data_IF_299033244437
#
_entry.id   IF_299033244437
#
_cell.length_a   1.000
_cell.length_b   1.000
_cell.length_c   1.000
_cell.angle_alpha   90.00
_cell.angle_beta   90.00
_cell.angle_gamma   90.00
#
_symmetry.space_group_name_H-M   'P 1'
#
loop_
_entity.id
_entity.type
_entity.pdbx_description
1 polymer ?
#
# COMPACT_ATOMS: atom_id res chain seq x y z
N UNK A 1 0.86 -13.72 -12.01
CA UNK A 1 1.37 -13.11 -10.66
C UNK A 1 -0.03 -11.76 -10.54
N UNK A 2 0.73 -10.63 -10.65
CA UNK A 2 -0.18 -9.03 -10.31
C UNK A 2 -1.17 -9.22 -11.44
N UNK A 3 -1.85 -9.99 -12.36
CA UNK A 3 -2.29 -9.87 -13.53
C UNK A 3 -4.07 -10.39 -12.70
N UNK A 4 -4.22 -10.19 -11.57
CA UNK A 4 -5.40 -10.86 -10.97
C UNK A 4 -5.80 -9.88 -9.96
N UNK A 5 -4.89 -9.09 -9.77
CA UNK A 5 -5.21 -7.96 -8.58
C UNK A 5 -4.84 -6.84 -9.60
N UNK A 6 -6.32 -5.82 -9.64
CA UNK A 6 -6.50 -4.64 -10.24
C UNK A 6 -5.63 -3.76 -8.70
N UNK A 7 -4.84 -3.25 -9.24
CA UNK A 7 -4.42 -2.64 -8.10
C UNK A 7 -3.88 -0.95 -8.39
N UNK A 8 -3.98 -0.06 -7.64
CA UNK A 8 -3.87 1.55 -7.86
C UNK A 8 -2.10 1.48 -7.74
N UNK A 9 -1.93 2.54 -8.61
CA UNK A 9 -0.71 2.88 -8.16
C UNK A 9 -0.39 4.21 -7.26
N UNK A 10 0.10 4.16 -6.41
CA UNK A 10 0.14 5.18 -5.26
C UNK A 10 1.24 6.30 -5.28
N UNK A 11 2.59 5.66 -5.34
CA UNK A 11 3.46 6.28 -5.54
C UNK A 11 4.81 5.91 -6.54
N UNK A 12 5.32 6.80 -6.72
CA UNK A 12 6.74 6.19 -7.73
C UNK A 12 7.57 7.10 -6.73
N UNK A 13 8.70 6.53 -6.29
CA UNK A 13 9.58 7.20 -5.73
C UNK A 13 11.50 6.74 -6.74
N UNK A 14 12.45 7.74 -7.33
CA UNK A 14 13.23 7.29 -7.57
C UNK A 14 14.24 7.05 -6.62
N UNK A 15 14.63 5.58 -6.84
CA UNK A 15 15.85 5.78 -5.07
C UNK A 15 17.06 6.28 -5.89
N UNK A 16 17.73 7.03 -4.91
CA UNK A 16 18.74 8.26 -5.53
C UNK A 16 19.58 7.50 -4.25
N UNK A 17 20.89 8.17 -4.20
CA UNK A 17 22.09 7.48 -3.05
C UNK A 17 21.73 7.80 -2.04
N UNK A 18 21.40 9.04 -2.03
CA UNK A 18 20.78 9.66 -0.12
C UNK A 18 20.18 8.59 0.37
N UNK A 19 19.46 7.98 -0.81
CA UNK A 19 18.10 6.76 0.22
C UNK A 19 19.23 5.13 0.50
N UNK A 20 20.11 5.60 -0.25
CA UNK A 20 20.63 3.86 0.09
C UNK A 20 21.11 3.73 2.09
N UNK A 21 21.18 1.94 2.25
CA UNK A 21 21.51 1.90 3.72
C UNK A 21 23.10 1.48 3.61
N UNK A 22 23.65 1.01 4.38
CA UNK A 22 25.14 0.38 4.86
C UNK A 22 25.55 -0.09 3.67
N UNK A 23 24.68 -1.31 2.97
CA UNK A 23 25.06 -2.20 2.36
C UNK A 23 24.91 -2.27 0.88
N UNK A 24 24.78 -0.72 0.24
CA UNK A 24 24.37 -0.02 -0.57
C UNK A 24 23.00 -0.28 -1.66
N UNK A 25 22.10 -0.52 -0.61
CA UNK A 25 20.83 -1.26 -1.14
C UNK A 25 19.98 -0.18 -0.52
N UNK A 26 18.64 0.25 -1.15
CA UNK A 26 17.44 0.84 -0.45
C UNK A 26 17.40 1.04 0.52
N UNK A 27 17.23 1.86 1.84
CA UNK A 27 17.48 1.81 3.12
C UNK A 27 16.16 1.09 3.50
N UNK A 28 15.81 0.34 4.23
CA UNK A 28 14.51 -0.45 5.06
C UNK A 28 13.42 0.36 5.95
N UNK A 29 14.00 1.25 6.44
CA UNK A 29 13.42 2.14 7.10
C UNK A 29 13.09 3.11 6.40
N UNK A 30 13.18 3.24 5.40
CA UNK A 30 12.96 4.35 4.02
C UNK A 30 11.74 4.08 3.31
N UNK A 31 12.28 2.50 2.72
CA UNK A 31 10.92 2.08 2.07
C UNK A 31 9.52 2.01 3.03
N UNK A 32 10.20 1.68 4.28
CA UNK A 32 9.00 1.47 5.26
C UNK A 32 8.13 2.75 5.29
N UNK A 33 9.23 4.00 5.48
CA UNK A 33 8.37 5.65 5.48
C UNK A 33 7.28 5.82 4.54
N UNK A 34 8.21 5.26 3.40
CA UNK A 34 7.29 5.45 1.83
C UNK A 34 6.25 5.16 1.73
N UNK A 35 6.11 3.51 2.24
CA UNK A 35 5.22 3.01 2.44
C UNK A 35 4.23 3.27 3.11
N UNK A 36 3.95 3.56 4.27
CA UNK A 36 3.38 3.82 5.18
C UNK A 36 2.81 5.64 4.71
N UNK A 37 3.84 6.25 4.15
CA UNK A 37 2.57 7.72 3.78
C UNK A 37 1.93 7.07 3.06
N UNK A 38 2.42 6.47 1.97
CA UNK A 38 1.41 6.15 0.93
C UNK A 38 0.33 5.68 1.10
N UNK A 39 0.36 4.57 1.79
CA UNK A 39 -1.36 3.92 2.37
C UNK A 39 -2.00 4.64 3.28
N UNK A 40 -1.18 5.62 4.03
CA UNK A 40 -2.02 6.81 5.25
C UNK A 40 -2.62 7.35 3.96
N UNK A 41 -2.28 7.91 2.91
CA UNK A 41 -3.14 8.68 1.87
C UNK A 41 -4.41 7.97 0.96
N UNK A 42 -4.13 7.01 0.63
CA UNK A 42 -4.82 6.10 -0.08
C UNK A 42 -6.16 5.94 1.12
N UNK A 43 -5.98 5.40 2.30
CA UNK A 43 -6.97 5.13 3.43
C UNK A 43 -7.65 6.42 3.51
N UNK A 44 -7.23 7.74 3.69
CA UNK A 44 -7.67 8.64 3.90
C UNK A 44 -8.53 9.32 2.36
N UNK A 45 -8.12 8.88 1.08
CA UNK A 45 -8.72 9.25 0.19
C UNK A 45 -10.21 8.31 -0.03
N UNK A 46 -9.65 6.99 0.80
CA UNK A 46 -10.87 5.61 0.27
C UNK A 46 -11.74 5.62 1.40
N UNK A 47 -11.44 6.47 2.59
CA UNK A 47 -12.63 6.76 3.47
C UNK A 47 -12.78 8.73 3.94
N UNK A 48 -12.32 9.19 2.54
CA UNK A 48 -13.51 10.82 3.09
C UNK A 48 -12.99 11.62 4.27
N UNK A 49 -11.52 10.86 4.57
CA UNK A 49 -11.48 11.47 6.05
C UNK A 49 -9.49 12.16 6.11
N UNK A 50 -9.00 13.03 6.95
CA UNK A 50 -7.95 12.96 6.84
C UNK A 50 -7.49 12.30 8.44
N UNK A 51 -8.54 11.93 9.19
CA UNK A 51 -7.88 11.38 10.56
C UNK A 51 -7.84 9.96 10.43
N UNK A 52 -7.21 9.31 9.60
CA UNK A 52 -6.97 7.74 9.80
C UNK A 52 -5.69 7.75 9.99
N UNK A 53 -5.25 6.36 10.63
CA UNK A 53 -4.16 6.75 11.61
C UNK A 53 -3.74 4.61 11.22
N UNK A 54 -2.48 4.83 11.21
CA UNK A 54 -1.74 3.08 10.90
C UNK A 54 -2.23 2.86 12.32
N UNK A 55 -3.08 1.70 12.67
CA UNK A 55 -2.61 1.04 13.58
C UNK A 55 -1.92 -0.21 13.61
N UNK A 56 -1.33 -0.98 12.21
CA UNK A 56 -0.72 -2.45 12.17
C UNK A 56 0.00 -2.34 10.81
N UNK A 57 1.20 -2.75 10.64
CA UNK A 57 1.87 -3.59 9.45
C UNK A 57 1.92 -4.65 9.21
N UNK A 58 1.62 -5.54 8.96
CA UNK A 58 1.37 -6.64 9.03
C UNK A 58 3.07 -7.47 8.65
N UNK A 59 2.91 -8.87 8.52
CA UNK A 59 4.95 -9.24 8.42
C UNK A 59 5.09 -9.00 7.44
N UNK A 60 6.26 -7.77 7.34
CA UNK A 60 7.11 -7.62 6.18
C UNK A 60 8.61 -8.16 5.77
N UNK A 61 8.56 -8.59 5.03
CA UNK A 61 9.57 -9.46 4.23
C UNK A 61 10.03 -8.58 3.36
N UNK A 62 11.32 -8.29 3.53
CA UNK A 62 12.09 -7.80 2.12
C UNK A 62 12.52 -8.90 1.45
N UNK A 63 12.13 -8.66 -0.18
CA UNK A 63 11.98 -10.32 -0.62
C UNK A 63 13.19 -9.90 -1.78
N UNK A 64 13.63 -8.74 -1.99
CA UNK A 64 14.60 -8.90 -2.88
C UNK A 64 14.86 -7.29 -2.64
N UNK A 65 16.76 -6.46 -2.17
CA UNK A 65 17.22 -5.12 -2.76
C UNK A 65 16.56 -4.37 -3.67
N UNK A 66 16.37 -3.30 -3.54
CA UNK A 66 16.60 -2.29 -4.10
C UNK A 66 17.69 -1.18 -4.39
N UNK A 67 17.98 -1.29 -5.67
CA UNK A 67 19.13 -0.42 -5.97
C UNK A 67 18.72 0.95 -6.45
N UNK A 68 20.29 1.92 -5.96
CA UNK A 68 19.94 3.33 -7.18
C UNK A 68 19.87 3.41 -8.84
N UNK A 69 18.81 4.43 -8.50
CA UNK A 69 18.20 4.25 -10.33
C UNK A 69 17.27 3.10 -10.46
N UNK A 70 16.67 2.90 -9.70
CA UNK A 70 15.83 2.07 -10.26
C UNK A 70 14.45 2.86 -9.46
N UNK A 71 13.15 2.98 -10.04
CA UNK A 71 12.14 3.38 -9.77
C UNK A 71 10.87 2.33 -8.88
N UNK A 72 10.83 2.84 -7.17
CA UNK A 72 10.38 2.05 -6.42
C UNK A 72 8.65 2.72 -6.75
N UNK A 73 8.02 1.84 -6.85
CA UNK A 73 6.83 2.09 -6.98
C UNK A 73 5.35 0.94 -6.06
N UNK A 74 4.60 2.13 -5.13
CA UNK A 74 3.71 1.75 -3.97
C UNK A 74 2.53 1.21 -4.88
N UNK A 75 1.91 -0.01 -4.85
CA UNK A 75 0.51 -0.37 -5.50
C UNK A 75 -0.39 -0.88 -3.75
N UNK A 76 -1.76 -0.19 -3.86
CA UNK A 76 -2.56 -0.52 -3.48
C UNK A 76 -4.09 -0.94 -3.51
N UNK A 77 -4.83 -1.45 -2.83
CA UNK A 77 -5.99 -1.89 -2.81
C UNK A 77 -7.06 -2.21 -1.55
N UNK A 78 -7.87 -1.98 -1.24
CA UNK A 78 -8.52 -2.63 -0.22
C UNK A 78 -8.47 -4.27 -0.32
N UNK A 79 -8.44 -4.77 1.08
CA UNK A 79 -8.60 -5.78 1.34
C UNK A 79 -9.60 -6.32 2.30
N UNK A 80 -10.18 -5.62 3.39
CA UNK A 80 -10.94 -6.26 4.15
C UNK A 80 -11.67 -4.58 4.43
N UNK A 81 -12.49 -3.98 5.47
CA UNK A 81 -13.31 -3.60 5.92
C UNK A 81 -14.07 -3.86 7.34
N UNK A 82 -13.38 -3.21 8.23
CA UNK A 82 -14.43 -3.08 9.20
C UNK A 82 -15.50 -1.80 9.92
N UNK A 83 -16.26 -1.98 10.96
CA UNK A 83 -16.60 -0.78 11.05
C UNK A 83 -16.02 0.54 11.32
N UNK A 84 -15.14 0.33 11.80
CA UNK A 84 -14.17 1.96 11.95
C UNK A 84 -13.04 1.94 11.01
N UNK A 85 -12.14 1.05 10.86
CA UNK A 85 -10.77 0.23 10.13
C UNK A 85 -10.97 -0.24 8.17
N UNK A 86 -10.25 0.00 8.19
CA UNK A 86 -9.73 -0.87 6.37
C UNK A 86 -8.28 -1.13 6.28
N UNK A 87 -8.62 -1.79 5.54
CA UNK A 87 -7.06 -2.74 5.90
C UNK A 87 -6.88 -3.02 4.03
N UNK A 88 -5.34 -2.31 3.66
CA UNK A 88 -5.28 -2.22 2.26
C UNK A 88 -4.18 -3.67 2.09
N UNK A 89 -4.49 -4.20 1.10
CA UNK A 89 -2.79 -4.85 0.74
C UNK A 89 -2.38 -3.95 -0.10
N UNK A 90 -0.30 -3.54 0.15
CA UNK A 90 -0.01 -2.72 -0.16
C UNK A 90 1.45 -3.65 -0.79
N UNK A 91 1.68 -3.64 -1.69
CA UNK A 91 2.73 -3.93 -2.95
C UNK A 91 3.78 -3.13 -3.19
N UNK A 92 5.07 -3.14 -2.87
CA UNK A 92 6.27 -2.30 -3.50
C UNK A 92 6.78 -3.44 -4.57
N UNK A 93 7.26 -2.39 -5.79
CA UNK A 93 7.68 -3.03 -7.01
C UNK A 93 9.42 -2.25 -6.83
N UNK A 94 10.59 -2.92 -7.41
CA UNK A 94 11.32 -2.09 -8.01
C UNK A 94 11.42 -1.90 -9.53
N UNK A 95 11.06 -0.98 -10.42
CA UNK A 95 11.23 -1.03 -11.34
C UNK A 95 12.71 -0.81 -12.51
N UNK A 96 13.08 -1.00 -13.42
CA UNK A 96 13.97 -1.25 -13.84
C UNK A 96 14.16 -0.57 -15.23
N UNK A 97 13.83 0.82 -15.21
CA UNK A 97 13.42 1.99 -16.50
C UNK A 97 14.43 1.41 -17.76
N UNK A 98 15.10 0.95 -17.82
CA UNK A 98 16.44 0.60 -18.95
C UNK A 98 15.19 -0.56 -19.70
N UNK A 99 14.93 -1.39 -18.73
CA UNK A 99 14.40 -3.51 -19.20
C UNK A 99 12.79 -2.82 -19.09
N UNK A 100 12.38 -1.88 -18.37
CA UNK A 100 10.73 -2.49 -18.04
C UNK A 100 10.78 -3.15 -17.07
N UNK A 101 11.86 -4.18 -16.86
CA UNK A 101 11.23 -5.53 -15.48
C UNK A 101 11.39 -4.95 -14.37
N UNK A 102 9.93 -5.35 -13.82
CA UNK A 102 9.89 -5.30 -12.26
C UNK A 102 9.60 -6.03 -11.75
N UNK A 103 9.93 -6.41 -10.02
CA UNK A 103 9.80 -7.48 -9.13
C UNK A 103 9.70 -6.62 -7.81
N UNK A 104 8.94 -7.60 -7.24
CA UNK A 104 8.51 -7.53 -5.57
C UNK A 104 9.39 -7.26 -5.18
N UNK A 105 9.32 -6.02 -4.23
CA UNK A 105 10.79 -5.88 -3.13
C UNK A 105 9.95 -6.17 -1.66
N UNK A 106 8.75 -5.83 -1.74
CA UNK A 106 7.73 -6.37 -0.32
C UNK A 106 6.59 -6.32 -0.87
N UNK A 107 5.41 -6.96 0.02
CA UNK A 107 4.22 -6.99 0.23
C UNK A 107 3.83 -7.29 1.74
N UNK A 108 2.65 -6.48 1.93
CA UNK A 108 2.04 -6.50 3.29
C UNK A 108 0.67 -5.87 3.48
N UNK A 109 -0.35 -5.71 4.43
CA UNK A 109 -0.99 -5.53 4.59
C UNK A 109 -1.21 -4.23 5.63
N UNK A 110 -2.25 -3.04 5.75
CA UNK A 110 -1.87 -2.67 6.64
C UNK A 110 -3.07 -2.27 7.07
N UNK A 111 -2.88 -1.86 8.18
CA UNK A 111 -4.61 -1.28 9.12
C UNK A 111 -4.29 -0.20 9.30
N UNK A 112 -6.02 0.99 8.99
CA UNK A 112 -6.07 1.80 9.36
C UNK A 112 -7.07 1.84 9.80
N UNK A 113 -7.33 2.65 11.27
CA UNK A 113 -8.60 2.81 11.96
C UNK A 113 -9.13 5.11 11.46
N UNK A 114 -10.04 5.20 11.49
CA UNK A 114 -10.94 6.48 11.93
C UNK A 114 -10.83 6.98 13.22
N UNK A 115 -10.53 7.67 13.51
CA UNK A 115 -10.30 8.37 14.80
C UNK A 115 -10.62 10.10 14.91
N UNK A 116 -11.27 10.60 16.66
CA UNK A 116 -11.79 11.53 16.43
C UNK A 116 -10.34 12.52 17.32
N UNK A 117 -10.62 13.67 17.25
CA UNK A 117 -9.45 14.86 17.63
C UNK A 117 -9.30 14.18 19.15
N UNK A 118 -9.52 13.11 20.45
CA UNK A 118 -9.16 12.66 21.50
C UNK A 118 -8.59 11.09 21.11
N UNK A 119 -8.42 10.55 19.82
CA UNK A 119 -8.24 9.34 19.45
C UNK A 119 -9.31 8.28 19.88
N UNK A 120 -10.37 8.61 19.63
CA UNK A 120 -11.38 7.54 20.09
C UNK A 120 -12.05 7.15 18.52
N UNK A 121 -12.05 5.44 18.56
CA UNK A 121 -12.32 5.09 17.05
C UNK A 121 -13.90 5.87 16.77
N UNK A 122 -13.90 6.02 15.41
CA UNK A 122 -15.22 6.63 14.90
C UNK A 122 -15.79 5.39 13.94
N UNK A 123 -16.82 5.34 13.41
CA UNK A 123 -17.49 4.41 12.53
C UNK A 123 -17.03 5.17 10.96
N UNK A 124 -16.66 4.51 10.06
CA UNK A 124 -16.63 4.35 8.87
C UNK A 124 -17.98 5.03 8.08
N UNK A 125 -17.56 6.15 7.29
CA UNK A 125 -19.08 7.02 6.57
C UNK A 125 -19.50 5.84 5.75
N UNK A 126 -20.84 5.82 5.75
CA UNK A 126 -21.71 5.02 4.76
C UNK A 126 -21.24 4.77 2.87
N UNK A 127 -20.86 6.22 2.70
CA UNK A 127 -20.24 6.34 1.47
C UNK A 127 -19.16 5.53 0.98
N UNK A 128 -17.76 5.50 2.20
CA UNK A 128 -17.23 5.44 2.21
C UNK A 128 -16.74 3.75 2.32
N UNK A 129 -17.66 2.64 2.87
CA UNK A 129 -17.77 1.58 3.21
C UNK A 129 -18.68 1.16 1.49
N UNK A 130 -19.62 1.90 1.27
CA UNK A 130 -20.27 1.17 0.27
C UNK A 130 -19.01 1.11 -1.28
N UNK A 131 -18.50 2.71 -1.40
CA UNK A 131 -17.18 2.12 -2.49
C UNK A 131 -16.30 1.22 -2.26
N UNK A 132 -15.90 1.01 -0.59
CA UNK A 132 -14.54 0.40 -0.59
C UNK A 132 -15.12 -1.32 -0.89
N UNK A 133 -16.78 -1.49 -0.20
CA UNK A 133 -16.97 -2.86 -0.42
C UNK A 133 -16.76 -3.17 -1.87
N UNK A 134 -17.49 -2.56 -2.91
CA UNK A 134 -17.49 -2.49 -4.06
C UNK A 134 -15.86 -2.69 -5.03
N UNK A 135 -15.02 -1.94 -4.10
CA UNK A 135 -13.77 -2.59 -4.81
C UNK A 135 -13.24 -3.88 -4.88
N UNK A 136 -13.37 -4.13 -3.12
CA UNK A 136 -12.96 -5.63 -2.89
C UNK A 136 -13.52 -6.49 -3.40
N UNK A 137 -15.05 -6.41 -3.58
CA UNK A 137 -16.11 -7.78 -4.75
C UNK A 137 -15.26 -7.10 -6.47
N UNK A 138 -15.10 -6.35 -6.77
CA UNK A 138 -14.36 -6.50 -8.22
C UNK A 138 -12.87 -7.17 -8.24
N UNK A 139 -12.21 -6.67 -6.99
CA UNK A 139 -11.19 -7.64 -6.98
C UNK A 139 -11.18 -9.35 -6.53
N UNK A 140 -12.21 -9.58 -5.99
CA UNK A 140 -12.83 -10.90 -5.82
C UNK A 140 -13.55 -11.85 -7.33
N UNK A 141 -14.09 -10.92 -7.84
CA UNK A 141 -14.88 -11.52 -9.44
C UNK A 141 -13.07 -11.65 -10.35
N UNK A 142 -12.12 -10.64 -10.44
CA UNK A 142 -11.26 -10.90 -11.17
C UNK A 142 -10.11 -12.25 -10.61
N UNK A 143 -9.96 -12.26 -9.80
CA UNK A 143 -9.49 -13.35 -9.06
C UNK A 143 -10.35 -14.82 -9.86
N UNK A 144 -11.24 -14.85 -9.41
CA UNK A 144 -12.18 -15.84 -9.95
C UNK A 144 -12.04 -16.30 -11.41
N UNK A 145 -12.62 -15.25 -12.27
CA UNK A 145 -12.51 -15.09 -13.68
C UNK A 145 -10.95 -15.65 -14.29
N UNK A 146 -9.96 -15.07 -13.50
CA UNK A 146 -8.54 -15.71 -13.65
C UNK A 146 -8.26 -17.43 -13.60
N UNK A 147 -9.12 -18.03 -12.50
CA UNK A 147 -8.84 -19.44 -12.56
C UNK A 147 -9.45 -20.08 -13.86
#
# INVERSE_FOLDING_TARGET
MFKNIDMELLNTHPIKKSDLGFHGNLFGGKLLAWLDASAVAYAMQLCDTPRMVTVSIDKCVFEKPSKEGQLLKIFGWPSSIGTTSVTLYIEARAHNVRTGKQFIVLKTHTKFVYIDEDGAQLPLKDKSIKRINDMIELNKLETEESK
#
